data_IF_110768575615
#
_entry.id   IF_110768575615
#
_cell.length_a   1.000
_cell.length_b   1.000
_cell.length_c   1.000
_cell.angle_alpha   90.00
_cell.angle_beta   90.00
_cell.angle_gamma   90.00
#
_symmetry.space_group_name_H-M   'P 1'
#
loop_
_entity.id
_entity.type
_entity.pdbx_description
1 polymer ?
#
# COMPACT_ATOMS: atom_id res chain seq x y z
N UNK A 1 0.08 10.19 -15.28
CA UNK A 1 0.15 9.25 -14.91
C UNK A 1 -0.30 9.37 -13.20
N UNK A 2 -1.31 8.86 -12.79
CA UNK A 2 -1.55 8.38 -11.04
C UNK A 2 -1.30 7.67 -10.50
N UNK A 3 -0.75 7.41 -9.33
CA UNK A 3 -0.31 6.03 -9.08
C UNK A 3 -0.77 6.15 -7.54
N UNK A 4 -1.39 5.04 -7.09
CA UNK A 4 -1.22 4.59 -5.84
C UNK A 4 -0.10 3.93 -4.76
N UNK A 5 -0.26 3.82 -3.70
CA UNK A 5 0.65 2.94 -2.43
C UNK A 5 -0.60 2.87 -1.40
N UNK A 6 -0.40 1.94 -0.85
CA UNK A 6 -1.24 0.89 0.47
C UNK A 6 -0.08 0.78 1.16
N UNK A 7 -0.19 1.40 2.24
CA UNK A 7 0.98 0.49 3.23
C UNK A 7 -0.21 -0.20 4.36
N UNK A 8 -0.39 -1.37 4.42
CA UNK A 8 -1.13 -2.21 5.39
C UNK A 8 0.02 -2.79 6.33
N UNK A 9 -0.54 -1.63 7.33
CA UNK A 9 0.23 -1.64 8.66
C UNK A 9 -0.53 -3.35 9.76
N UNK A 10 -0.15 -3.33 11.25
CA UNK A 10 -1.12 -3.81 12.25
C UNK A 10 -2.49 -3.41 12.22
N UNK A 11 -2.16 -1.93 12.41
CA UNK A 11 -3.76 -1.34 12.77
C UNK A 11 -4.48 -0.99 11.71
N UNK A 12 -3.34 -0.23 10.72
CA UNK A 12 -4.03 0.87 9.59
C UNK A 12 -3.98 0.31 8.50
N UNK A 13 -4.30 0.55 7.45
CA UNK A 13 -4.18 0.84 5.96
C UNK A 13 -4.63 1.94 5.46
N UNK A 14 -3.22 2.23 4.97
CA UNK A 14 -3.05 4.22 4.92
C UNK A 14 -2.80 3.80 2.65
N UNK A 15 -3.33 4.77 2.04
CA UNK A 15 -3.47 4.68 0.75
C UNK A 15 -3.34 5.94 0.80
N UNK A 16 -1.59 6.53 -0.55
CA UNK A 16 -1.68 7.47 -0.88
C UNK A 16 -1.50 7.60 -2.26
N UNK A 17 -2.23 8.57 -2.73
CA UNK A 17 -2.53 8.99 -4.16
C UNK A 17 -1.86 10.04 -4.71
N UNK A 18 -1.02 10.20 -5.38
CA UNK A 18 -0.20 11.19 -6.18
C UNK A 18 -0.28 11.00 -8.04
N UNK A 19 -0.08 12.29 -8.21
CA UNK A 19 0.27 12.04 -9.54
C UNK A 19 1.62 12.91 -9.97
N UNK A 20 2.19 11.88 -11.17
CA UNK A 20 3.56 11.84 -11.79
C UNK A 20 3.69 13.13 -12.31
N UNK A 21 4.22 14.28 -12.29
CA UNK A 21 4.37 15.32 -12.97
C UNK A 21 5.44 15.38 -13.82
N UNK A 22 5.50 14.81 -15.21
CA UNK A 22 6.87 14.93 -16.06
C UNK A 22 7.51 16.34 -15.67
N UNK A 23 8.65 16.32 -16.58
CA UNK A 23 9.64 17.64 -16.48
C UNK A 23 8.59 18.78 -17.20
N UNK A 24 8.98 20.05 -16.78
CA UNK A 24 8.42 21.21 -17.02
C UNK A 24 8.38 21.04 -18.64
N UNK A 25 7.32 22.04 -19.13
CA UNK A 25 7.60 22.02 -20.99
C UNK A 25 8.94 22.87 -20.85
N UNK A 26 9.25 23.69 -20.24
CA UNK A 26 10.95 24.44 -20.52
C UNK A 26 11.97 23.45 -20.70
N UNK A 27 11.79 22.01 -20.59
CA UNK A 27 12.82 20.77 -20.55
C UNK A 27 13.88 21.24 -19.36
N UNK A 28 14.06 22.11 -18.87
CA UNK A 28 14.47 22.20 -17.79
C UNK A 28 14.87 21.20 -16.54
N UNK A 29 13.96 20.41 -16.31
CA UNK A 29 13.79 19.36 -15.10
C UNK A 29 13.68 18.21 -15.59
N UNK A 30 14.83 17.40 -15.76
CA UNK A 30 14.88 15.69 -16.00
C UNK A 30 14.14 14.86 -15.12
N UNK A 31 13.67 15.26 -13.58
CA UNK A 31 13.20 14.99 -12.69
C UNK A 31 11.51 14.85 -12.77
N UNK A 32 11.06 13.76 -12.58
CA UNK A 32 9.42 14.10 -12.53
C UNK A 32 9.21 13.97 -11.28
N UNK A 33 8.24 14.72 -10.26
CA UNK A 33 7.96 15.49 -9.45
C UNK A 33 6.30 14.45 -9.10
N UNK A 34 5.95 13.94 -7.49
CA UNK A 34 4.69 13.63 -7.18
C UNK A 34 3.72 14.66 -6.61
N UNK A 35 2.51 15.18 -6.94
CA UNK A 35 2.08 15.66 -6.58
C UNK A 35 0.61 14.61 -6.13
N UNK A 36 0.51 15.24 -4.37
CA UNK A 36 -0.57 15.15 -3.74
C UNK A 36 -1.52 14.94 -4.57
N UNK A 37 -2.17 13.64 -4.59
CA UNK A 37 -4.14 13.63 -4.89
C UNK A 37 -4.75 13.51 -3.28
N UNK A 38 -4.24 12.69 -2.24
CA UNK A 38 -5.01 12.74 -1.65
C UNK A 38 -4.57 11.33 -0.57
N UNK A 39 -4.98 11.39 0.33
CA UNK A 39 -4.69 10.01 1.28
C UNK A 39 -5.80 9.69 1.73
N UNK A 40 -6.11 8.35 2.31
CA UNK A 40 -7.29 7.64 2.44
C UNK A 40 -7.15 6.18 3.73
N UNK A 41 -7.02 6.68 4.82
CA UNK A 41 -6.85 5.86 6.10
C UNK A 41 -8.11 4.70 6.40
N UNK A 42 -8.08 3.45 6.37
CA UNK A 42 -8.74 2.66 7.03
C UNK A 42 -8.10 2.07 7.98
N UNK A 43 -9.05 1.61 9.00
CA UNK A 43 -8.47 0.72 10.55
C UNK A 43 -8.68 -0.27 10.89
N UNK A 44 -8.49 -1.26 9.49
CA UNK A 44 -9.02 -2.86 10.24
C UNK A 44 -8.44 -3.31 11.50
N UNK A 45 -7.02 -2.99 11.93
CA UNK A 45 -7.35 -3.69 12.84
C UNK A 45 -6.94 -4.88 13.18
N UNK A 46 -5.85 -5.20 11.99
CA UNK A 46 -5.36 -6.46 11.94
C UNK A 46 -4.59 -6.98 12.91
N UNK A 47 -4.30 -6.71 13.72
CA UNK A 47 -3.39 -7.28 15.30
C UNK A 47 -4.27 -7.14 16.09
N UNK A 48 -5.75 -7.56 15.92
CA UNK A 48 -5.92 -7.70 16.95
C UNK A 48 -5.80 -9.21 17.47
N UNK A 49 -5.83 -9.15 18.90
CA UNK A 49 -4.92 -10.51 19.47
C UNK A 49 -3.63 -11.14 19.14
N UNK A 50 -2.85 -10.43 17.84
CA UNK A 50 -1.69 -11.06 17.39
C UNK A 50 -1.19 -11.56 18.49
N UNK A 51 -0.63 -10.28 19.21
CA UNK A 51 0.99 -10.36 20.20
C UNK A 51 0.15 -11.83 21.28
N UNK A 52 -0.67 -12.11 21.11
CA UNK A 52 -1.58 -13.58 22.36
C UNK A 52 -1.36 -14.87 21.56
N UNK A 53 -2.14 -14.50 20.46
CA UNK A 53 -2.01 -15.49 19.68
C UNK A 53 -0.99 -16.06 18.69
N UNK A 54 -0.42 -15.13 17.95
CA UNK A 54 0.30 -15.50 16.96
C UNK A 54 -0.21 -15.75 15.67
N UNK A 55 -1.51 -15.31 15.28
CA UNK A 55 -2.44 -15.33 14.38
C UNK A 55 -3.01 -14.32 14.35
N UNK A 56 -3.48 -13.91 13.51
CA UNK A 56 -4.75 -13.24 12.63
C UNK A 56 -6.13 -13.85 13.09
N UNK A 57 -6.81 -13.05 13.49
CA UNK A 57 -8.61 -12.99 14.18
C UNK A 57 -9.08 -12.85 12.90
N UNK A 58 -10.16 -13.83 12.75
CA UNK A 58 -10.47 -14.25 11.95
C UNK A 58 -11.58 -12.96 11.17
N UNK A 59 -12.07 -12.18 12.08
CA UNK A 59 -13.02 -11.19 11.64
C UNK A 59 -11.90 -10.28 11.66
N UNK A 60 -10.79 -10.02 12.19
CA UNK A 60 -9.55 -9.11 11.89
C UNK A 60 -9.55 -9.28 10.34
N UNK A 61 -9.33 -10.49 9.66
CA UNK A 61 -8.76 -11.28 8.05
C UNK A 61 -9.89 -10.22 7.05
N UNK A 62 -11.58 -10.21 7.83
CA UNK A 62 -12.74 -9.58 7.24
C UNK A 62 -12.67 -8.29 7.21
N UNK A 63 -12.49 -7.77 8.27
CA UNK A 63 -12.24 -6.19 8.27
C UNK A 63 -10.86 -5.70 7.46
N UNK A 64 -10.25 -6.25 7.30
CA UNK A 64 -8.81 -6.31 6.51
C UNK A 64 -9.12 -6.57 4.77
N UNK A 65 -9.73 -7.53 4.73
CA UNK A 65 -10.13 -7.59 2.71
C UNK A 65 -11.15 -6.67 2.65
N UNK A 66 -12.13 -5.95 3.55
CA UNK A 66 -13.15 -5.32 3.33
C UNK A 66 -12.66 -3.67 3.08
N UNK A 67 -11.51 -3.56 3.89
CA UNK A 67 -10.30 -1.87 4.20
C UNK A 67 -10.08 -2.67 2.87
N UNK A 68 -9.44 -3.20 2.47
CA UNK A 68 -8.38 -2.99 1.25
C UNK A 68 -9.44 -3.04 0.10
N UNK A 69 -10.88 -4.06 -0.02
CA UNK A 69 -12.00 -3.50 -1.34
C UNK A 69 -12.25 -2.49 -1.49
N UNK A 70 -12.27 -1.57 -0.03
CA UNK A 70 -13.21 0.13 -0.04
C UNK A 70 -11.30 0.93 -0.60
N UNK A 71 -10.28 0.74 -0.67
CA UNK A 71 -8.89 1.11 -0.82
C UNK A 71 -9.06 0.97 -2.32
N UNK A 72 -9.10 -0.47 -2.94
CA UNK A 72 -9.30 -0.61 -4.13
C UNK A 72 -10.35 0.20 -4.96
N UNK A 73 -11.13 0.31 -4.42
CA UNK A 73 -12.65 1.35 -5.23
C UNK A 73 -11.97 2.55 -5.03
N UNK A 74 -11.59 3.34 -4.15
CA UNK A 74 -11.22 4.13 -4.17
C UNK A 74 -10.42 4.50 -5.40
N UNK A 75 -9.46 3.84 -5.24
CA UNK A 75 -8.14 3.81 -6.80
C UNK A 75 -8.73 3.78 -7.67
N UNK A 76 -9.50 3.22 -8.27
CA UNK A 76 -10.80 2.93 -9.67
C UNK A 76 -11.49 4.52 -10.04
N UNK A 77 -11.79 4.91 -9.09
CA UNK A 77 -12.89 6.36 -8.73
C UNK A 77 -11.71 7.26 -8.86
N UNK A 78 -10.92 7.24 -8.11
CA UNK A 78 -9.51 8.42 -8.48
C UNK A 78 -9.05 8.38 -10.09
N UNK A 79 -9.52 7.26 -10.68
CA UNK A 79 -8.85 6.77 -12.12
C UNK A 79 -7.37 6.44 -12.04
N UNK A 80 -6.76 5.25 -11.14
CA UNK A 80 -5.21 5.52 -10.66
C UNK A 80 -4.85 4.34 -11.77
N UNK A 81 -3.50 4.64 -11.91
CA UNK A 81 -2.97 3.93 -13.77
C UNK A 81 -2.07 2.44 -12.88
N UNK A 82 -1.83 3.21 -11.52
CA UNK A 82 -0.97 1.87 -10.58
C UNK A 82 -1.10 1.67 -9.57
N UNK A 83 -1.63 0.71 -9.12
CA UNK A 83 -1.51 0.66 -7.29
C UNK A 83 -0.46 -0.48 -6.77
N UNK A 84 0.24 0.03 -5.99
CA UNK A 84 0.66 -1.46 -5.19
C UNK A 84 0.77 -1.09 -3.64
N UNK A 85 0.45 -2.42 -2.98
CA UNK A 85 0.53 -2.71 -1.44
C UNK A 85 1.36 -3.01 -0.87
N UNK A 86 1.91 -2.43 -0.22
CA UNK A 86 2.99 -3.41 0.81
C UNK A 86 2.40 -3.82 2.18
N UNK A 87 3.08 -4.58 2.99
CA UNK A 87 2.98 -5.17 4.04
C UNK A 87 3.84 -5.39 4.97
N UNK A 88 3.90 -5.17 6.52
CA UNK A 88 4.93 -4.93 7.79
C UNK A 88 4.80 -6.51 7.90
N UNK A 89 6.13 -6.60 7.87
CA UNK A 89 6.98 -7.79 8.28
C UNK A 89 5.87 -8.66 9.56
N UNK A 90 5.52 -7.90 10.30
CA UNK A 90 4.44 -8.20 11.50
C UNK A 90 3.55 -8.78 11.00
N UNK A 91 2.44 -9.07 10.04
CA UNK A 91 1.89 -9.54 9.49
C UNK A 91 1.60 -11.30 8.90
N UNK A 92 3.70 -10.83 8.11
CA UNK A 92 4.32 -12.03 7.47
C UNK A 92 4.87 -13.16 9.10
N UNK A 93 4.37 -12.45 10.33
CA UNK A 93 5.02 -13.42 11.51
C UNK A 93 3.52 -13.74 11.81
N UNK A 94 2.55 -13.50 11.64
CA UNK A 94 1.71 -14.51 12.37
C UNK A 94 1.00 -15.11 10.98
N UNK A 95 1.19 -16.86 12.02
CA UNK A 95 0.96 -18.07 11.53
C UNK A 95 -0.02 -18.36 10.47
N UNK A 96 -1.30 -17.63 10.03
CA UNK A 96 -1.86 -17.62 9.40
C UNK A 96 -2.37 -16.40 8.34
N UNK A 97 -1.44 -15.44 8.16
CA UNK A 97 -0.88 -14.41 7.22
C UNK A 97 -1.36 -14.78 5.67
N UNK A 98 -1.10 -16.48 5.40
CA UNK A 98 -1.27 -16.33 4.03
C UNK A 98 -2.49 -16.55 3.84
N UNK A 99 -3.72 -17.11 4.53
CA UNK A 99 -5.22 -16.47 4.09
C UNK A 99 -5.25 -15.45 4.09
N UNK A 100 -5.04 -14.55 4.67
CA UNK A 100 -5.27 -13.00 4.57
C UNK A 100 -4.27 -12.70 2.62
N UNK A 101 -3.33 -12.91 2.83
CA UNK A 101 -2.81 -12.77 1.65
C UNK A 101 -2.83 -13.02 0.27
N UNK A 102 -3.78 -14.49 0.46
CA UNK A 102 -4.57 -15.35 -0.64
C UNK A 102 -5.56 -14.75 -0.64
N UNK A 103 -6.75 -13.64 -0.16
CA UNK A 103 -7.94 -13.04 -0.40
C UNK A 103 -7.42 -11.69 -1.12
N UNK A 104 -6.34 -11.36 -0.58
CA UNK A 104 -5.91 -9.72 -1.42
C UNK A 104 -5.52 -10.58 -2.95
N UNK A 105 -4.66 -11.44 -2.81
CA UNK A 105 -4.16 -11.62 -4.27
C UNK A 105 -5.51 -12.16 -5.44
N UNK A 106 -6.31 -12.62 -4.61
CA UNK A 106 -7.79 -12.85 -5.46
C UNK A 106 -8.69 -11.71 -5.95
N UNK A 107 -8.53 -10.73 -4.92
CA UNK A 107 -8.88 -9.22 -5.45
C UNK A 107 -8.18 -8.45 -6.30
N UNK A 108 -7.44 -9.16 -6.84
CA UNK A 108 -6.52 -8.05 -7.69
C UNK A 108 -5.52 -7.25 -7.15
N UNK A 109 -4.93 -7.27 -6.19
CA UNK A 109 -4.33 -6.44 -5.14
C UNK A 109 -3.67 -7.26 -4.21
N UNK A 110 -2.51 -8.49 -4.50
CA UNK A 110 -1.22 -8.52 -4.12
C UNK A 110 -0.47 -8.07 -3.22
N UNK A 111 -0.25 -8.41 -1.64
CA UNK A 111 0.26 -7.71 -1.04
C UNK A 111 2.05 -8.06 -0.97
N UNK A 112 2.60 -6.98 -0.95
CA UNK A 112 4.40 -7.31 -1.05
C UNK A 112 4.96 -6.88 0.42
N UNK A 113 5.48 -8.03 1.55
CA UNK A 113 5.84 -7.85 2.54
C UNK A 113 7.12 -7.36 2.15
N UNK A 114 7.38 -5.84 3.24
CA UNK A 114 8.43 -5.47 3.16
C UNK A 114 9.39 -5.67 4.91
N UNK A 115 10.54 -5.57 4.90
CA UNK A 115 10.97 -5.46 5.84
C UNK A 115 11.06 -4.42 6.77
N UNK A 116 11.51 -4.50 8.20
CA UNK A 116 11.45 -3.87 9.13
C UNK A 116 12.23 -2.51 8.80
N UNK A 117 13.62 -2.27 8.18
CA UNK A 117 14.41 -1.59 7.65
C UNK A 117 13.86 -0.78 6.73
N UNK A 118 13.38 -1.86 5.65
CA UNK A 118 12.35 -1.00 4.82
C UNK A 118 11.32 -0.20 4.76
N UNK A 119 10.64 -0.88 5.74
CA UNK A 119 9.71 -0.12 6.77
C UNK A 119 9.77 1.53 7.20
N UNK A 120 10.48 1.46 7.90
CA UNK A 120 11.07 2.35 8.22
C UNK A 120 11.27 3.76 7.08
N UNK A 121 12.47 3.71 5.94
CA UNK A 121 12.46 4.08 4.65
C UNK A 121 10.86 4.24 3.90
N UNK A 122 10.11 3.59 4.33
CA UNK A 122 8.89 3.52 2.80
C UNK A 122 8.46 5.48 3.12
N UNK A 123 8.29 5.72 1.75
CA UNK A 123 7.93 7.10 1.41
C UNK A 123 7.66 6.27 0.45
N UNK A 124 6.54 7.44 -0.24
CA UNK A 124 5.76 7.42 -1.62
C UNK A 124 6.99 7.24 -2.64
N UNK A 125 8.37 7.97 -2.42
CA UNK A 125 8.94 8.10 -3.15
C UNK A 125 9.46 6.43 -3.59
N UNK A 126 9.98 5.75 -2.06
CA UNK A 126 10.52 4.58 -1.88
C UNK A 126 9.27 3.27 -2.70
N UNK A 127 7.91 3.81 -3.17
CA UNK A 127 7.32 3.06 -3.58
C UNK A 127 7.47 2.98 -5.35
N UNK A 128 7.43 4.65 -5.85
CA UNK A 128 7.36 4.60 -7.06
C UNK A 128 8.52 4.12 -7.48
N UNK A 129 9.85 4.24 -6.73
CA UNK A 129 10.86 3.60 -7.43
C UNK A 129 10.82 2.59 -7.94
N UNK A 130 10.28 1.76 -6.53
CA UNK A 130 10.07 0.00 -6.99
C UNK A 130 9.25 -0.24 -7.78
N UNK A 131 8.38 0.51 -8.32
CA UNK A 131 7.56 0.76 -10.00
C UNK A 131 8.19 0.81 -11.21
N UNK A 132 9.84 1.44 -10.79
CA UNK A 132 10.45 1.51 -11.92
C UNK A 132 10.48 3.15 -12.46
N UNK A 133 9.27 3.60 -11.62
CA UNK A 133 9.34 5.09 -12.57
C UNK A 133 10.07 5.88 -11.45
N UNK A 134 11.27 5.84 -11.42
CA UNK A 134 12.45 7.24 -11.00
C UNK A 134 12.52 8.07 -10.78
N UNK A 135 11.81 9.11 -9.99
CA UNK A 135 11.89 10.24 -9.97
C UNK A 135 13.06 11.42 -10.10
N UNK A 136 14.07 10.88 -10.83
CA UNK A 136 15.38 11.39 -10.55
C UNK A 136 16.53 10.88 -10.36
N UNK A 137 17.15 10.19 -11.51
CA UNK A 137 18.44 9.98 -11.06
C UNK A 137 18.91 8.66 -10.28
#
# INVERSE_FOLDING_TARGET
>A
MRLAAIDCGTNTALMLVADVVGPDAAGAATTSRLRAVGDFLEMPRLGQDLDRTGRLHPEAIERGVAAMRRQLARARELGVDKLIAVGTESLRAASNSGEFLSRLTELGLPLRIISSDDEARLSFDSVVKSLGLSPGG
#
